data_IF_289879109290
#
_entry.id   IF_289879109290
#
_cell.length_a   1.000
_cell.length_b   1.000
_cell.length_c   1.000
_cell.angle_alpha   90.00
_cell.angle_beta   90.00
_cell.angle_gamma   90.00
#
_symmetry.space_group_name_H-M   'P 1'
#
loop_
_entity.id
_entity.type
_entity.pdbx_description
1 polymer ?
#
# COMPACT_ATOMS: atom_id res chain seq x y z
N UNK A 1 -19.94 19.57 25.73
CA UNK A 1 -19.09 19.92 25.71
C UNK A 1 -18.48 18.98 24.42
N UNK A 2 -17.89 19.78 23.32
CA UNK A 2 -17.43 18.87 22.49
C UNK A 2 -15.63 18.28 23.07
N UNK A 3 -15.75 16.78 22.77
CA UNK A 3 -14.76 15.91 23.74
C UNK A 3 -13.98 15.99 22.15
N UNK A 4 -12.31 16.96 22.73
CA UNK A 4 -11.21 16.71 21.95
C UNK A 4 -10.05 15.78 22.11
N UNK A 5 -9.38 15.10 21.36
CA UNK A 5 -8.33 13.94 21.89
C UNK A 5 -7.68 14.69 22.69
N UNK A 6 -7.38 14.24 23.55
CA UNK A 6 -5.83 14.75 24.46
C UNK A 6 -4.78 14.43 23.27
N UNK A 7 -3.42 15.17 23.93
CA UNK A 7 -2.00 14.74 23.09
C UNK A 7 -1.97 13.06 22.99
N UNK A 8 -1.92 12.44 24.11
CA UNK A 8 -1.66 11.23 24.43
C UNK A 8 -2.26 10.25 23.76
N UNK A 9 -3.73 10.38 23.60
CA UNK A 9 -4.63 9.71 22.53
C UNK A 9 -4.54 9.90 21.26
N UNK A 10 -4.05 11.41 20.49
CA UNK A 10 -3.49 11.76 19.00
C UNK A 10 -1.89 10.60 18.84
N UNK A 11 -1.25 10.95 20.25
CA UNK A 11 0.04 10.01 19.89
C UNK A 11 0.14 8.55 19.68
N UNK A 12 -1.59 7.76 20.47
CA UNK A 12 -1.60 6.50 20.83
C UNK A 12 -2.26 6.17 19.02
N UNK A 13 -2.98 7.24 18.42
CA UNK A 13 -3.73 6.90 17.57
C UNK A 13 -2.68 6.98 16.01
N UNK A 14 -1.96 8.08 16.02
CA UNK A 14 -0.78 8.04 15.13
C UNK A 14 -0.14 7.18 15.20
N UNK A 15 0.39 6.13 16.30
CA UNK A 15 1.14 5.22 16.74
C UNK A 15 0.86 3.78 15.75
N UNK A 16 -0.42 4.04 16.08
CA UNK A 16 -1.51 2.76 15.83
C UNK A 16 -1.56 2.92 14.08
N UNK A 17 -1.80 4.17 13.57
CA UNK A 17 -1.93 4.57 11.95
C UNK A 17 -0.52 3.66 11.90
N UNK A 18 0.53 4.35 12.25
CA UNK A 18 2.18 4.26 11.36
C UNK A 18 2.59 2.52 11.79
N UNK A 19 1.84 2.15 12.99
CA UNK A 19 1.43 0.62 13.01
C UNK A 19 1.12 -0.08 12.09
N UNK A 20 -0.01 0.07 11.60
CA UNK A 20 -0.71 -0.63 10.97
C UNK A 20 -0.32 -0.59 9.24
N UNK A 21 -0.16 0.80 9.22
CA UNK A 21 0.72 1.12 7.34
C UNK A 21 2.32 0.57 7.59
N UNK A 22 3.34 0.68 8.59
CA UNK A 22 4.80 0.17 8.34
C UNK A 22 4.42 -1.63 8.47
N UNK A 23 4.95 -1.84 7.31
CA UNK A 23 4.98 -3.48 6.98
C UNK A 23 6.33 -3.85 6.01
N UNK A 24 6.31 -4.69 5.65
CA UNK A 24 7.47 -5.53 5.18
C UNK A 24 7.88 -4.13 3.62
N UNK A 25 7.09 -4.06 2.91
CA UNK A 25 6.64 -2.84 1.87
C UNK A 25 7.30 -1.62 2.11
N UNK A 26 7.34 -0.91 3.15
CA UNK A 26 7.07 -0.14 3.47
C UNK A 26 8.82 0.13 3.70
N UNK A 27 9.80 -1.31 4.09
CA UNK A 27 11.24 -1.27 4.14
C UNK A 27 11.98 -1.56 3.30
N UNK A 28 11.18 -2.65 2.01
CA UNK A 28 12.10 -2.53 0.71
C UNK A 28 11.68 -1.64 0.10
N UNK A 29 10.97 -1.64 -0.69
CA UNK A 29 10.35 -0.58 -1.84
C UNK A 29 11.40 0.90 -1.89
N UNK A 30 11.34 2.03 -0.64
CA UNK A 30 12.40 2.72 -0.66
C UNK A 30 13.66 2.50 -0.87
N UNK A 31 14.41 1.59 -0.19
CA UNK A 31 15.78 1.31 -0.47
C UNK A 31 15.96 0.87 -2.27
N UNK A 32 14.69 -0.20 -2.62
CA UNK A 32 15.38 -0.59 -3.91
C UNK A 32 14.94 0.57 -5.20
N UNK A 33 14.04 2.20 -4.85
CA UNK A 33 13.96 3.02 -5.20
C UNK A 33 15.48 3.56 -5.42
N UNK A 34 15.55 4.14 -4.04
CA UNK A 34 17.26 4.74 -4.32
C UNK A 34 17.85 3.86 -4.86
N UNK A 35 18.24 2.45 -4.74
CA UNK A 35 19.00 1.72 -6.04
C UNK A 35 19.03 2.42 -7.30
N UNK A 36 17.90 2.22 -7.85
CA UNK A 36 17.04 2.48 -8.98
C UNK A 36 17.02 3.67 -9.59
N UNK A 37 16.73 4.69 -8.96
CA UNK A 37 17.20 6.17 -8.98
C UNK A 37 18.42 7.12 -9.04
N UNK A 38 19.06 6.27 -8.35
CA UNK A 38 20.68 7.22 -8.41
C UNK A 38 20.89 8.35 -8.12
N UNK A 39 21.01 9.11 -8.61
CA UNK A 39 21.40 10.69 -8.16
C UNK A 39 19.83 11.14 -8.65
N UNK A 40 18.85 10.44 -8.97
CA UNK A 40 17.65 11.05 -9.20
C UNK A 40 16.65 10.94 -7.86
N UNK A 41 17.01 10.59 -6.85
CA UNK A 41 16.51 10.02 -5.57
C UNK A 41 15.84 10.90 -4.95
N UNK A 42 16.01 11.98 -5.36
CA UNK A 42 14.88 13.05 -4.38
C UNK A 42 13.88 13.32 -5.08
N UNK A 43 13.70 13.24 -6.91
CA UNK A 43 12.38 13.76 -7.52
C UNK A 43 11.53 12.41 -7.67
N UNK A 44 12.43 11.19 -7.82
CA UNK A 44 12.07 9.88 -7.12
C UNK A 44 11.19 9.84 -5.98
N UNK A 45 11.85 10.62 -4.73
CA UNK A 45 11.27 10.08 -3.49
C UNK A 45 10.11 10.59 -3.37
N UNK A 46 10.08 12.24 -4.12
CA UNK A 46 9.19 13.35 -4.01
C UNK A 46 7.77 12.17 -4.39
N UNK A 47 7.83 11.50 -5.57
CA UNK A 47 6.74 11.24 -6.22
C UNK A 47 6.09 9.75 -5.40
N UNK A 48 6.85 9.07 -4.84
CA UNK A 48 7.18 7.54 -3.95
C UNK A 48 6.07 8.70 -2.65
N UNK A 49 6.64 9.50 -2.37
CA UNK A 49 5.62 9.93 -0.77
C UNK A 49 4.18 10.45 -0.79
N UNK A 50 4.08 10.31 -2.13
CA UNK A 50 2.90 11.02 -2.48
C UNK A 50 1.64 10.20 -2.69
N UNK A 51 1.89 8.88 -3.55
CA UNK A 51 1.48 7.50 -3.21
C UNK A 51 1.64 6.21 -2.14
N UNK A 52 3.05 6.49 -1.76
CA UNK A 52 2.95 5.97 -0.18
C UNK A 52 2.76 6.30 0.59
N UNK A 53 2.44 7.60 0.83
CA UNK A 53 2.28 8.29 2.50
C UNK A 53 0.91 9.19 2.35
N UNK A 54 0.88 10.21 1.27
CA UNK A 54 -0.41 10.99 0.83
C UNK A 54 -1.71 10.52 0.54
N UNK A 55 -1.55 9.18 -0.67
CA UNK A 55 -3.20 8.86 -0.54
C UNK A 55 -3.58 7.64 0.35
N UNK A 56 -2.72 6.95 1.21
CA UNK A 56 -2.97 6.34 2.38
C UNK A 56 -4.00 7.50 2.93
N UNK A 57 -3.50 8.15 3.34
CA UNK A 57 -3.58 9.25 4.45
C UNK A 57 -4.91 9.92 4.07
N UNK A 58 -4.68 10.36 2.86
CA UNK A 58 -6.34 10.85 2.24
C UNK A 58 -7.59 9.69 2.24
N UNK A 59 -6.87 8.42 2.21
CA UNK A 59 -7.76 7.24 2.07
C UNK A 59 -8.57 7.53 3.25
N UNK A 60 -7.73 7.36 4.42
CA UNK A 60 -8.50 7.14 5.88
C UNK A 60 -9.27 8.60 5.95
N UNK A 61 -8.80 9.58 5.55
CA UNK A 61 -9.77 10.85 5.69
C UNK A 61 -10.98 10.89 4.81
N UNK A 62 -10.82 10.26 3.54
CA UNK A 62 -12.02 10.16 2.91
C UNK A 62 -13.34 8.91 3.51
N UNK A 63 -12.86 7.94 3.91
CA UNK A 63 -13.82 7.09 5.46
C UNK A 63 -14.12 8.17 6.55
N UNK A 64 -13.22 8.79 6.63
CA UNK A 64 -13.92 9.47 7.95
C UNK A 64 -14.67 10.26 7.94
N UNK A 65 -14.79 10.88 6.55
CA UNK A 65 -16.26 12.04 6.07
C UNK A 65 -16.80 11.55 5.53
N UNK A 66 -16.95 10.36 4.96
CA UNK A 66 -17.88 9.59 3.88
C UNK A 66 -19.54 9.23 4.78
N UNK A 67 -18.93 9.19 6.33
CA UNK A 67 -20.64 8.48 7.33
C UNK A 67 -20.67 7.22 7.19
N UNK A 68 -19.78 6.65 6.27
CA UNK A 68 -19.93 5.39 5.36
C UNK A 68 -19.21 4.23 6.73
N UNK A 69 -19.46 3.03 6.70
CA UNK A 69 -18.97 1.80 7.44
C UNK A 69 -17.99 0.66 6.82
N UNK A 70 -17.42 1.95 5.34
CA UNK A 70 -16.36 1.02 5.10
C UNK A 70 -16.28 1.37 3.49
N UNK A 71 -14.92 0.31 2.78
CA UNK A 71 -15.38 0.82 1.59
C UNK A 71 -16.10 0.36 0.56
N UNK A 72 -16.91 -0.69 0.99
CA UNK A 72 -18.26 -1.33 0.27
C UNK A 72 -19.53 0.13 0.11
N UNK A 73 -19.80 0.37 0.94
CA UNK A 73 -20.50 1.82 1.55
C UNK A 73 -20.02 2.67 0.23
N UNK A 74 -18.99 3.25 0.41
CA UNK A 74 -18.29 4.38 -0.35
C UNK A 74 -18.19 3.44 -2.06
N UNK A 75 -18.01 2.51 -2.45
CA UNK A 75 -17.80 2.13 -3.72
C UNK A 75 -19.36 1.86 -3.99
N UNK A 76 -20.49 1.42 -2.94
CA UNK A 76 -21.78 1.28 -3.78
C UNK A 76 -22.19 2.21 -4.13
N UNK A 77 -21.96 4.28 -3.61
CA UNK A 77 -21.65 5.02 -4.57
C UNK A 77 -22.07 5.29 -6.10
N UNK A 78 -21.09 3.89 -6.63
CA UNK A 78 -21.15 3.68 -7.98
C UNK A 78 -22.14 3.49 -8.48
N UNK A 79 -22.57 2.09 -7.88
CA UNK A 79 -23.60 0.94 -7.89
C UNK A 79 -22.81 -0.62 -7.37
N UNK A 80 -24.08 -1.25 -6.66
CA UNK A 80 -23.49 -2.57 -6.09
C UNK A 80 -22.84 -2.94 -6.80
N UNK A 81 -23.14 -3.77 -7.79
CA UNK A 81 -21.76 -4.62 -8.62
C UNK A 81 -20.69 -4.08 -8.51
N UNK A 82 -20.50 -2.91 -8.73
CA UNK A 82 -18.94 -2.17 -9.14
C UNK A 82 -18.61 -2.46 -7.55
N UNK A 83 -19.42 -2.49 -6.25
CA UNK A 83 -18.75 -2.24 -5.20
C UNK A 83 -18.48 -3.48 -4.49
N UNK A 84 -19.25 -4.87 -4.80
CA UNK A 84 -18.76 -5.89 -4.53
C UNK A 84 -17.28 -6.65 -5.20
N UNK A 85 -17.01 -6.23 -6.76
CA UNK A 85 -16.18 -6.20 -7.51
C UNK A 85 -14.92 -6.03 -7.14
N UNK A 86 -14.68 -4.62 -6.76
CA UNK A 86 -13.91 -3.69 -6.71
C UNK A 86 -13.29 -3.59 -4.90
N UNK A 87 -14.28 -4.30 -4.27
CA UNK A 87 -14.16 -4.33 -2.75
C UNK A 87 -13.02 -5.49 -2.63
N UNK A 88 -14.00 -6.56 -3.72
CA UNK A 88 -13.70 -8.15 -3.63
C UNK A 88 -12.08 -8.23 -4.03
N UNK A 89 -11.61 -7.24 -5.32
CA UNK A 89 -10.57 -7.52 -5.94
C UNK A 89 -9.95 -6.32 -4.78
N UNK A 90 -9.96 -5.67 -4.12
CA UNK A 90 -8.69 -5.05 -3.50
C UNK A 90 -8.59 -5.84 -2.30
N UNK A 91 -9.31 -6.51 -1.36
CA UNK A 91 -9.22 -7.07 -0.55
C UNK A 91 -8.22 -8.33 -0.97
N UNK A 92 -8.44 -9.43 -2.17
CA UNK A 92 -7.67 -10.08 -2.57
C UNK A 92 -6.27 -9.61 -2.80
N UNK A 93 -6.39 -8.59 -3.22
CA UNK A 93 -5.05 -8.06 -3.27
C UNK A 93 -4.12 -7.78 -2.28
N UNK A 94 -4.77 -6.74 -0.83
CA UNK A 94 -4.18 -6.65 0.09
C UNK A 94 -4.17 -8.01 0.92
N UNK A 95 -4.98 -8.96 0.20
CA UNK A 95 -5.15 -10.31 1.53
C UNK A 95 -4.16 -11.68 0.80
N UNK A 96 -4.74 -12.62 0.49
CA UNK A 96 -4.13 -13.93 -0.37
C UNK A 96 -3.26 -13.72 -1.27
N UNK A 97 -3.43 -13.13 -2.00
CA UNK A 97 -2.75 -13.09 -3.34
C UNK A 97 -0.95 -11.85 -3.41
N UNK A 98 -1.16 -11.16 -2.46
CA UNK A 98 -0.02 -10.05 -2.62
C UNK A 98 0.62 -9.71 -1.70
N UNK A 99 0.06 -8.80 -0.77
CA UNK A 99 0.20 -8.39 0.76
C UNK A 99 0.89 -9.38 1.83
N UNK A 100 -0.15 -10.19 1.96
CA UNK A 100 -0.19 -11.00 2.65
C UNK A 100 1.26 -12.80 2.72
N UNK A 101 1.37 -12.32 1.08
CA UNK A 101 2.40 -13.46 0.94
C UNK A 101 3.63 -13.03 0.87
N UNK A 102 3.31 -11.76 0.71
CA UNK A 102 4.86 -10.63 0.44
C UNK A 102 5.41 -10.44 1.91
N UNK A 103 4.51 -10.27 2.94
CA UNK A 103 5.05 -10.15 4.74
C UNK A 103 5.95 -11.43 4.85
N UNK A 104 5.44 -12.82 4.57
CA UNK A 104 6.19 -13.62 4.82
C UNK A 104 7.47 -13.92 3.80
N UNK A 105 7.03 -13.74 2.68
CA UNK A 105 8.93 -14.32 2.17
C UNK A 105 9.44 -13.00 2.07
N UNK A 106 8.89 -11.84 2.48
CA UNK A 106 10.21 -10.60 3.05
C UNK A 106 10.83 -11.13 4.17
N UNK A 107 10.03 -11.36 4.84
CA UNK A 107 11.04 -12.18 6.19
C UNK A 107 11.64 -13.00 6.30
N UNK A 108 11.46 -13.79 5.03
CA UNK A 108 12.35 -15.33 4.67
C UNK A 108 13.52 -14.72 3.73
N UNK A 109 13.59 -13.54 3.17
CA UNK A 109 14.47 -12.91 2.35
C UNK A 109 15.68 -12.13 3.27
N UNK A 110 14.81 -11.89 3.92
CA UNK A 110 15.91 -10.79 5.12
C UNK A 110 16.51 -11.87 6.12
N UNK A 111 15.74 -12.93 6.24
CA UNK A 111 16.25 -13.43 7.61
C UNK A 111 17.19 -15.00 7.23
N UNK A 112 16.83 -15.33 6.32
CA UNK A 112 17.02 -17.00 5.74
C UNK A 112 17.98 -16.81 4.50
N UNK A 113 17.50 -15.95 3.49
CA UNK A 113 18.06 -15.89 2.34
C UNK A 113 19.57 -15.78 2.03
N UNK A 114 19.98 -15.02 2.73
CA UNK A 114 21.38 -14.27 2.88
C UNK A 114 22.22 -15.80 3.61
N UNK A 115 21.75 -17.05 3.82
CA UNK A 115 22.66 -18.27 4.63
C UNK A 115 22.29 -18.79 3.69
N UNK A 116 21.44 -19.30 2.67
CA UNK A 116 20.88 -20.41 2.30
C UNK A 116 21.77 -20.36 0.60
N UNK A 117 22.09 -21.54 0.60
CA UNK A 117 21.96 -22.06 -1.08
C UNK A 117 21.11 -22.01 -2.09
N UNK A 118 20.81 -21.41 -2.81
CA UNK A 118 20.14 -21.79 -4.11
C UNK A 118 19.43 -23.34 -4.21
N UNK A 119 19.53 -23.96 -3.60
CA UNK A 119 19.31 -25.28 -3.89
C UNK A 119 17.87 -25.49 -2.47
N UNK A 120 18.60 -25.22 -1.24
CA UNK A 120 17.86 -24.75 -0.18
C UNK A 120 16.84 -23.88 -0.25
N UNK A 121 16.60 -22.77 -0.99
CA UNK A 121 15.84 -21.62 -0.36
C UNK A 121 14.26 -22.52 -0.59
N UNK A 122 13.94 -23.24 -1.32
CA UNK A 122 12.69 -23.50 -2.30
C UNK A 122 12.16 -24.38 -0.75
N UNK A 123 12.74 -25.33 -0.22
CA UNK A 123 12.33 -25.87 0.84
C UNK A 123 12.31 -25.15 2.00
N UNK A 124 13.16 -24.04 2.26
CA UNK A 124 13.43 -23.54 4.08
C UNK A 124 11.91 -22.27 3.66
N UNK A 125 11.33 -21.75 2.51
CA UNK A 125 10.66 -21.06 2.22
C UNK A 125 9.47 -21.29 2.37
N UNK A 126 8.83 -22.96 1.92
CA UNK A 126 8.23 -23.35 2.42
C UNK A 126 7.58 -23.82 3.83
N UNK A 127 8.69 -24.39 4.47
CA UNK A 127 8.64 -24.55 5.83
C UNK A 127 8.47 -23.23 6.56
N UNK A 128 8.81 -22.10 6.21
CA UNK A 128 8.90 -21.02 7.19
C UNK A 128 8.17 -20.55 6.72
N UNK A 129 7.18 -20.12 5.61
CA UNK A 129 5.96 -19.91 5.01
C UNK A 129 4.45 -20.42 5.64
N UNK A 130 4.68 -21.96 6.02
CA UNK A 130 3.61 -22.31 6.97
C UNK A 130 3.84 -22.61 8.09
N UNK A 131 4.74 -22.10 8.55
CA UNK A 131 4.78 -21.83 10.22
C UNK A 131 4.58 -20.11 10.39
N UNK A 132 5.06 -19.37 9.98
CA UNK A 132 5.01 -17.70 9.39
C UNK A 132 2.93 -17.92 9.46
N UNK A 133 2.12 -18.27 8.16
CA UNK A 133 1.04 -18.39 8.55
C UNK A 133 0.06 -19.42 9.45
N UNK A 134 0.29 -20.35 10.30
CA UNK A 134 0.19 -21.33 11.45
C UNK A 134 0.19 -20.12 12.73
N UNK A 135 0.97 -19.59 12.57
CA UNK A 135 1.16 -18.41 13.81
C UNK A 135 0.37 -17.39 13.26
N UNK A 136 0.30 -16.82 12.28
CA UNK A 136 -0.60 -15.97 11.99
C UNK A 136 -1.95 -15.74 12.03
N UNK A 137 -2.15 -17.18 11.70
CA UNK A 137 -3.90 -17.63 11.92
C UNK A 137 -4.09 -18.16 13.12
N UNK A 138 -3.07 -18.35 14.20
CA UNK A 138 -3.58 -18.86 15.05
C UNK A 138 -3.67 -17.00 16.15
N UNK A 139 -3.08 -16.05 15.77
CA UNK A 139 -3.32 -15.33 16.62
C UNK A 139 -4.49 -14.43 15.83
N UNK A 140 -4.80 -13.94 15.01
CA UNK A 140 -6.21 -13.72 14.07
C UNK A 140 -7.22 -14.29 14.64
N UNK A 141 -7.53 -15.37 15.13
CA UNK A 141 -8.53 -15.89 15.67
C UNK A 141 -9.46 -15.29 16.79
N UNK A 142 -8.63 -14.55 17.64
CA UNK A 142 -9.06 -13.64 18.52
C UNK A 142 -8.13 -12.29 18.67
N UNK A 143 -9.21 -11.69 17.94
CA UNK A 143 -7.76 -10.49 17.37
C UNK A 143 -7.87 -9.41 18.64
N UNK A 144 -8.01 -9.04 19.61
CA UNK A 144 -9.19 -8.03 20.29
C UNK A 144 -7.55 -7.47 21.22
N UNK A 145 -6.60 -8.50 21.73
CA UNK A 145 -6.12 -8.02 22.89
C UNK A 145 -4.44 -7.86 21.61
N UNK A 146 -3.67 -8.44 20.74
CA UNK A 146 -1.88 -8.63 20.43
C UNK A 146 -2.27 -7.57 19.99
N UNK A 147 -2.56 -6.77 18.85
CA UNK A 147 -2.42 -5.36 18.00
C UNK A 147 -2.57 -4.30 18.78
N UNK A 148 -2.50 -4.43 20.30
CA UNK A 148 -2.38 -3.93 21.13
C UNK A 148 -0.64 -4.03 21.74
N UNK A 149 -0.42 -4.75 22.48
CA UNK A 149 0.80 -5.33 22.62
C UNK A 149 1.58 -5.13 21.49
N UNK A 150 1.83 -5.18 20.59
CA UNK A 150 2.27 -5.44 19.46
C UNK A 150 2.75 -3.82 19.63
N UNK A 151 2.03 -2.73 18.90
CA UNK A 151 2.12 -1.55 18.83
C UNK A 151 2.96 -0.84 20.14
N UNK A 152 2.55 -1.35 20.95
CA UNK A 152 3.36 -0.87 22.41
C UNK A 152 4.90 -0.90 23.08
N UNK A 153 5.49 -2.37 22.02
CA UNK A 153 6.50 -2.87 22.51
C UNK A 153 7.40 -2.78 20.87
N UNK A 154 6.33 -3.88 19.96
CA UNK A 154 7.35 -4.08 18.68
C UNK A 154 7.78 -2.77 18.29
N UNK A 155 7.08 -2.05 18.08
CA UNK A 155 7.31 -0.61 16.91
C UNK A 155 8.59 0.10 17.55
N UNK A 156 8.78 0.26 18.84
CA UNK A 156 9.64 1.51 19.44
C UNK A 156 10.96 0.35 18.91
N UNK A 157 11.53 -0.84 19.70
CA UNK A 157 12.31 -1.79 19.58
C UNK A 157 12.56 -1.59 17.42
N UNK A 158 11.90 -1.71 17.15
CA UNK A 158 11.94 -1.68 15.22
C UNK A 158 12.23 -0.43 14.92
N UNK A 159 11.93 0.86 15.45
CA UNK A 159 12.18 1.88 15.41
C UNK A 159 13.70 2.20 15.77
N UNK A 160 13.92 2.21 17.04
CA UNK A 160 15.25 2.30 17.23
C UNK A 160 16.71 1.24 16.38
N UNK A 161 15.98 0.17 16.12
CA UNK A 161 17.10 -0.38 15.36
C UNK A 161 16.81 -0.16 13.81
N UNK A 162 16.01 0.59 13.09
CA UNK A 162 16.42 0.83 11.55
C UNK A 162 17.13 2.17 11.89
N UNK A 163 16.79 2.81 12.78
CA UNK A 163 17.50 4.14 13.11
C UNK A 163 19.13 3.93 13.37
N UNK A 164 19.50 2.63 14.17
CA UNK A 164 20.96 2.02 14.19
C UNK A 164 21.76 2.28 12.64
N UNK A 165 20.90 1.31 11.96
CA UNK A 165 21.37 0.73 10.18
C UNK A 165 21.90 2.22 9.91
N UNK A 166 20.21 3.46 9.71
CA UNK A 166 21.00 4.52 8.99
C UNK A 166 21.61 5.14 9.68
N UNK A 167 22.19 5.38 10.85
CA UNK A 167 23.16 5.96 11.28
C UNK A 167 24.63 5.60 10.77
N UNK A 168 24.37 4.26 11.19
CA UNK A 168 25.85 3.62 10.26
C UNK A 168 25.79 4.05 8.80
N UNK A 169 24.63 3.69 7.88
CA UNK A 169 24.82 4.29 6.50
C UNK A 169 25.15 5.58 6.52
N UNK A 170 24.63 6.56 7.11
CA UNK A 170 25.03 7.83 6.98
C UNK A 170 26.43 8.62 7.78
N UNK A 171 26.78 7.93 8.79
CA UNK A 171 28.27 8.38 9.37
C UNK A 171 29.26 7.51 8.52
N UNK A 172 29.26 6.32 8.03
CA UNK A 172 30.20 5.76 7.13
C UNK A 172 29.59 5.51 5.96
N UNK A 173 28.99 6.24 4.91
CA UNK A 173 28.71 6.14 3.48
C UNK A 173 29.01 5.49 2.04
N UNK A 174 28.50 4.24 1.29
CA UNK A 174 29.34 3.57 0.83
C UNK A 174 29.36 3.98 -0.49
N UNK A 175 29.10 5.13 -0.78
CA UNK A 175 29.16 5.76 -2.35
C UNK A 175 28.55 7.45 -1.68
N UNK A 176 28.54 8.24 -3.09
CA UNK A 176 28.07 9.37 -3.43
C UNK A 176 26.44 9.58 -3.85
N UNK A 177 25.45 10.16 -3.40
CA UNK A 177 24.52 10.66 -4.54
C UNK A 177 24.67 10.87 -5.85
N UNK A 178 25.62 11.94 -6.35
CA UNK A 178 25.87 12.71 -7.08
C UNK A 178 26.18 11.71 -8.18
N UNK A 179 27.44 10.60 -7.76
CA UNK A 179 27.93 10.00 -8.83
C UNK A 179 26.93 8.65 -9.10
N UNK A 180 25.88 8.44 -7.91
CA UNK A 180 25.29 7.21 -8.05
C UNK A 180 24.46 6.64 -9.70
N UNK A 181 24.80 5.93 -10.72
CA UNK A 181 24.43 5.75 -11.88
C UNK A 181 22.24 5.45 -11.61
N UNK A 182 21.80 6.25 -12.60
CA UNK A 182 20.67 6.16 -12.86
C UNK A 182 20.33 4.72 -13.55
N UNK A 183 19.37 3.91 -12.88
CA UNK A 183 18.44 3.14 -13.80
C UNK A 183 17.63 3.60 -15.14
N UNK A 184 17.40 2.66 -16.46
CA UNK A 184 17.15 3.35 -17.41
C UNK A 184 15.63 4.10 -17.22
N UNK A 185 15.08 3.14 -16.09
CA UNK A 185 13.37 3.65 -15.64
C UNK A 185 13.62 4.96 -14.79
N UNK A 186 14.46 5.26 -14.90
CA UNK A 186 14.51 6.89 -13.55
C UNK A 186 15.75 7.72 -14.41
N UNK A 187 16.21 7.38 -15.79
CA UNK A 187 16.74 8.48 -16.67
C UNK A 187 15.75 9.76 -17.02
N UNK A 188 14.17 9.43 -17.23
CA UNK A 188 13.89 10.25 -17.96
C UNK A 188 12.34 10.05 -16.95
N UNK A 189 11.31 11.21 -16.25
CA UNK A 189 10.16 10.97 -15.69
C UNK A 189 10.62 10.62 -14.50
N UNK A 190 11.40 10.55 -13.57
CA UNK A 190 11.85 9.77 -12.15
C UNK A 190 10.80 10.10 -11.26
N UNK A 191 10.29 11.76 -11.08
CA UNK A 191 9.05 12.07 -10.43
C UNK A 191 7.86 10.79 -10.40
N UNK A 192 7.63 10.87 -11.70
CA UNK A 192 6.50 9.68 -12.13
C UNK A 192 6.55 8.53 -11.96
N UNK A 193 8.02 7.94 -12.08
CA UNK A 193 8.07 6.90 -11.66
C UNK A 193 8.32 6.20 -10.53
N UNK A 194 8.90 7.13 -9.70
CA UNK A 194 8.37 6.94 -8.23
C UNK A 194 7.24 7.31 -7.63
N UNK A 195 6.10 7.87 -8.39
CA UNK A 195 4.46 8.34 -8.04
C UNK A 195 4.12 6.53 -8.14
N UNK A 196 4.41 6.22 -9.46
CA UNK A 196 4.09 4.41 -9.74
C UNK A 196 4.56 3.45 -8.70
N UNK A 197 6.09 3.87 -8.77
CA UNK A 197 6.55 2.86 -7.74
C UNK A 197 6.34 2.77 -6.02
N UNK A 198 5.43 3.67 -5.61
CA UNK A 198 4.33 4.03 -4.23
C UNK A 198 3.24 3.33 -4.16
N UNK A 199 2.76 2.63 -5.55
CA UNK A 199 2.15 1.50 -5.57
C UNK A 199 2.28 0.43 -4.67
N UNK A 200 3.60 0.42 -5.15
CA UNK A 200 4.02 -1.40 -4.46
C UNK A 200 3.94 -1.00 -2.99
N UNK A 201 3.84 -0.16 -1.95
CA UNK A 201 3.18 -0.43 -0.78
C UNK A 201 1.93 -1.10 -0.60
N UNK A 202 1.50 -0.63 -1.24
CA UNK A 202 -0.13 -1.08 -1.27
C UNK A 202 -1.12 -0.57 -0.06
N UNK A 203 -0.39 0.82 0.40
CA UNK A 203 -0.61 1.26 1.51
C UNK A 203 -1.65 2.10 1.01
N UNK A 204 -2.26 2.95 0.09
CA UNK A 204 -3.67 3.49 -0.51
C UNK A 204 -4.63 2.30 -0.36
N UNK A 205 -4.43 1.20 -0.65
CA UNK A 205 -5.54 0.01 -0.89
C UNK A 205 -5.76 -0.51 0.32
N UNK A 206 -4.66 -0.63 1.35
CA UNK A 206 -4.72 -1.15 2.77
C UNK A 206 -5.48 -0.18 3.59
N UNK A 207 -5.43 1.29 3.15
CA UNK A 207 -6.13 2.69 4.28
C UNK A 207 -7.85 2.62 4.08
N UNK A 208 -7.95 2.25 2.93
CA UNK A 208 -9.52 1.88 1.80
C UNK A 208 -9.83 0.79 3.26
N UNK A 209 -9.09 -0.12 3.70
CA UNK A 209 -9.23 -1.55 4.56
C UNK A 209 -9.35 -1.08 6.43
N UNK A 210 -8.27 -0.72 6.21
CA UNK A 210 -8.01 -0.46 7.58
C UNK A 210 -8.35 1.29 8.50
N UNK A 211 -9.46 1.77 7.42
CA UNK A 211 -9.53 3.45 7.94
C UNK A 211 -10.99 2.89 8.50
N UNK A 212 -11.83 2.12 8.50
CA UNK A 212 -12.82 1.83 10.00
C UNK A 212 -12.36 1.72 10.81
N UNK A 213 -10.94 0.64 10.88
CA UNK A 213 -10.07 1.03 12.39
C UNK A 213 -10.21 1.80 13.44
N UNK A 214 -9.75 2.83 12.28
CA UNK A 214 -9.22 3.82 12.83
C UNK A 214 -10.29 4.43 13.37
N UNK A 215 -11.58 4.57 12.82
CA UNK A 215 -12.61 6.03 12.57
C UNK A 215 -13.27 5.18 14.03
N UNK A 216 -13.59 3.69 13.86
CA UNK A 216 -13.88 2.78 15.18
C UNK A 216 -13.09 3.14 16.76
N UNK A 217 -12.10 2.95 16.58
CA UNK A 217 -10.81 3.61 17.53
C UNK A 217 -11.29 5.13 17.67
N UNK A 218 -11.49 6.16 17.24
CA UNK A 218 -11.84 7.40 17.45
C UNK A 218 -13.00 7.25 18.14
N UNK A 219 -13.79 6.36 17.58
CA UNK A 219 -15.06 6.52 18.52
C UNK A 219 -15.71 5.88 19.67
N UNK A 220 -14.75 5.22 19.87
CA UNK A 220 -14.66 4.56 21.05
C UNK A 220 -13.82 5.43 22.57
N UNK A 221 -13.14 6.34 21.53
CA UNK A 221 -12.68 7.52 22.55
C UNK A 221 -13.68 8.59 22.83
N UNK A 222 -14.97 8.76 22.72
CA UNK A 222 -16.02 9.39 22.87
C UNK A 222 -16.04 10.25 21.90
N UNK A 223 -16.05 9.91 20.21
CA UNK A 223 -16.04 11.23 19.29
C UNK A 223 -16.78 10.56 18.63
N UNK A 224 -17.93 10.90 18.53
CA UNK A 224 -19.24 10.51 17.48
C UNK A 224 -19.48 11.19 16.11
N UNK A 225 -19.27 12.64 15.89
CA UNK A 225 -19.27 13.16 15.11
C UNK A 225 -18.05 13.36 14.12
N UNK A 226 -19.17 12.95 12.89
CA UNK A 226 -18.45 12.38 11.71
C UNK A 226 -16.92 13.59 10.91
N UNK A 227 -17.40 14.52 11.06
CA UNK A 227 -16.58 16.07 10.84
C UNK A 227 -15.25 15.99 11.99
N UNK A 228 -15.65 15.74 13.20
CA UNK A 228 -14.66 15.52 14.58
C UNK A 228 -13.76 14.49 14.22
N UNK A 229 -14.33 13.33 14.06
CA UNK A 229 -13.81 11.81 13.68
C UNK A 229 -12.99 12.31 12.54
N UNK A 230 -12.99 13.18 11.32
CA UNK A 230 -11.72 13.29 10.34
C UNK A 230 -10.96 14.25 10.71
N UNK A 231 -11.22 15.38 11.72
CA UNK A 231 -10.54 16.23 12.10
C UNK A 231 -9.44 15.91 13.24
N UNK A 232 -9.75 14.82 14.03
CA UNK A 232 -8.92 13.86 14.88
C UNK A 232 -7.74 13.08 14.71
N UNK A 233 -8.46 12.27 12.90
CA UNK A 233 -7.81 11.17 12.15
C UNK A 233 -6.84 12.15 11.23
N UNK A 234 -7.04 13.31 11.02
CA UNK A 234 -6.03 14.23 10.59
C UNK A 234 -4.93 14.81 11.35
N UNK A 235 -5.18 14.94 12.66
CA UNK A 235 -4.59 15.41 13.46
C UNK A 235 -3.29 14.60 14.42
N UNK A 236 -3.85 13.20 14.47
CA UNK A 236 -3.26 11.81 14.73
C UNK A 236 -2.50 11.17 13.62
N UNK A 237 -3.21 11.46 12.33
CA UNK A 237 -2.16 10.91 11.25
C UNK A 237 -1.01 11.88 10.98
N UNK A 238 -0.99 12.90 10.83
CA UNK A 238 -0.22 13.99 10.44
C UNK A 238 1.34 13.80 11.07
N UNK A 239 1.18 13.03 12.90
CA UNK A 239 2.34 12.33 13.01
C UNK A 239 3.45 10.92 12.36
N UNK A 240 2.02 10.18 11.94
CA UNK A 240 2.64 8.66 11.14
C UNK A 240 2.99 9.36 9.60
N UNK A 241 2.45 10.26 9.42
CA UNK A 241 3.06 10.74 7.79
C UNK A 241 4.31 11.44 7.87
N UNK A 242 4.25 12.44 9.12
CA UNK A 242 6.23 13.02 9.29
C UNK A 242 7.04 11.66 9.61
N UNK A 243 6.78 11.01 10.25
CA UNK A 243 7.69 9.72 10.53
C UNK A 243 8.20 8.56 9.32
N UNK A 244 6.72 8.67 8.31
CA UNK A 244 7.06 7.59 7.15
C UNK A 244 7.79 8.62 6.41
N UNK A 245 7.53 9.57 6.12
CA UNK A 245 7.87 10.53 5.11
C UNK A 245 9.57 10.43 5.52
N UNK A 246 9.92 11.09 6.49
CA UNK A 246 11.40 10.55 7.47
C UNK A 246 11.96 9.62 6.86
N UNK A 247 11.27 8.35 7.52
CA UNK A 247 12.27 6.70 7.44
C UNK A 247 12.29 6.56 5.66
N UNK A 248 11.21 6.85 4.54
CA UNK A 248 11.00 6.45 3.47
C UNK A 248 12.20 7.66 2.58
N UNK A 249 12.53 8.37 3.59
CA UNK A 249 13.30 9.71 2.51
C UNK A 249 14.72 9.31 2.92
N UNK A 250 14.77 8.59 4.34
CA UNK A 250 15.89 7.78 4.50
C UNK A 250 17.01 6.70 4.06
N UNK A 251 16.07 5.72 4.00
CA UNK A 251 15.61 4.49 3.19
C UNK A 251 16.15 4.37 1.81
N UNK A 252 15.50 5.72 1.20
CA UNK A 252 15.93 5.80 -0.30
C UNK A 252 17.34 6.43 -0.57
N UNK A 253 17.21 7.25 1.03
CA UNK A 253 18.93 7.71 0.56
C UNK A 253 20.00 6.96 0.63
N UNK A 254 19.38 6.25 1.61
CA UNK A 254 20.72 4.80 1.74
C UNK A 254 20.85 4.42 1.09
N UNK A 255 19.52 3.24 0.17
CA UNK A 255 19.60 2.61 -1.10
C UNK A 255 20.07 3.39 -2.31
N UNK A 256 20.54 4.24 -2.47
CA UNK A 256 21.53 5.30 -3.62
C UNK A 256 22.88 5.10 -3.01
N UNK A 257 23.50 5.05 -1.57
CA UNK A 257 24.59 5.28 -1.40
C UNK A 257 24.86 3.84 -1.24
N UNK A 258 24.43 2.93 -1.38
CA UNK A 258 24.21 1.55 -1.42
C UNK A 258 25.09 1.24 -2.33
N UNK A 259 24.27 1.65 -3.95
CA UNK A 259 25.53 1.72 -4.81
C UNK A 259 26.54 1.55 -5.48
N UNK A 260 27.27 2.51 -4.52
CA UNK A 260 28.80 2.53 -4.30
C UNK A 260 29.44 1.45 -3.98
N UNK A 261 28.90 0.93 -3.45
CA UNK A 261 29.47 -0.76 -2.89
C UNK A 261 28.57 -2.04 -3.61
N UNK A 262 27.85 -2.09 -3.82
CA UNK A 262 26.61 -3.17 -4.17
C UNK A 262 26.13 -3.05 -5.73
N UNK A 263 25.82 -3.77 -5.95
CA UNK A 263 24.88 -3.94 -7.90
C UNK A 263 23.72 -3.80 -7.23
N UNK A 264 22.60 -3.13 -8.28
CA UNK A 264 21.13 -3.00 -8.18
C UNK A 264 20.83 -4.04 -8.28
N UNK A 265 19.96 -4.74 -6.74
CA UNK A 265 19.43 -5.94 -6.19
C UNK A 265 18.56 -6.04 -7.14
N UNK A 266 17.48 -7.60 -6.82
CA UNK A 266 16.67 -7.51 -7.55
C UNK A 266 15.27 -7.30 -6.62
N UNK A 267 15.14 -6.93 -5.44
CA UNK A 267 14.81 -6.64 -4.62
C UNK A 267 15.06 -5.37 -3.89
N UNK A 268 14.23 -4.43 -2.96
CA UNK A 268 14.90 -4.52 -2.23
C UNK A 268 15.03 -5.17 -0.57
N UNK A 269 14.38 -6.43 -0.70
CA UNK A 269 14.86 -6.96 0.76
C UNK A 269 16.09 -7.72 0.80
N UNK A 270 16.64 -8.34 -0.58
CA UNK A 270 18.02 -8.18 -0.78
C UNK A 270 18.82 -7.12 -0.22
N UNK A 271 18.65 -6.02 -0.89
CA UNK A 271 19.72 -4.32 -0.91
C UNK A 271 19.45 -4.33 0.66
N UNK A 272 18.33 -4.44 1.31
CA UNK A 272 18.53 -3.89 3.22
C UNK A 272 19.42 -5.24 3.73
N UNK A 273 19.26 -6.42 3.42
CA UNK A 273 20.10 -7.55 4.25
C UNK A 273 21.55 -7.04 3.62
N UNK A 274 21.87 -7.20 2.29
CA UNK A 274 23.34 -6.62 2.28
C UNK A 274 23.89 -5.38 3.05
N UNK A 275 23.09 -4.66 2.97
CA UNK A 275 23.32 -3.38 3.56
C UNK A 275 24.14 -3.04 4.85
N UNK A 276 22.81 -4.29 6.13
CA UNK A 276 22.84 -4.37 7.33
C UNK A 276 24.11 -5.68 7.80
N UNK A 277 24.31 -6.39 6.50
CA UNK A 277 25.46 -7.11 7.19
C UNK A 277 26.93 -6.34 6.77
N UNK A 278 26.83 -5.57 5.60
CA UNK A 278 27.85 -4.87 6.07
C UNK A 278 28.67 -4.32 7.19
N UNK A 279 27.02 -3.46 7.65
CA UNK A 279 27.58 -2.72 8.21
C UNK A 279 27.43 -3.46 9.97
N UNK A 280 26.69 -4.06 10.19
CA UNK A 280 26.26 -5.03 11.60
C UNK A 280 27.08 -6.54 11.49
N UNK A 281 27.17 -6.58 10.71
CA UNK A 281 28.07 -8.37 10.14
C UNK A 281 26.60 -9.11 10.51
N UNK A 282 27.17 -10.59 11.20
CA UNK A 282 26.23 -11.37 10.94
C UNK A 282 24.88 -11.50 12.63
N UNK A 283 25.26 -10.70 13.39
CA UNK A 283 24.51 -10.36 14.18
C UNK A 283 23.33 -8.97 14.04
N UNK A 284 24.01 -8.39 13.25
CA UNK A 284 22.81 -7.48 12.42
C UNK A 284 21.86 -7.65 11.55
N UNK A 285 22.34 -8.83 10.75
CA UNK A 285 21.01 -9.46 10.37
C UNK A 285 20.02 -10.24 11.33
N UNK A 286 20.81 -11.20 12.26
CA UNK A 286 19.98 -11.56 12.72
C UNK A 286 18.57 -10.61 13.91
N UNK A 287 19.31 -9.83 14.45
CA UNK A 287 18.52 -8.62 14.90
C UNK A 287 17.76 -7.91 14.04
N UNK A 288 17.66 -7.60 12.74
CA UNK A 288 17.12 -7.38 11.88
C UNK A 288 16.19 -8.21 11.11
N UNK A 289 16.17 -9.39 11.27
CA UNK A 289 15.70 -10.79 10.32
C UNK A 289 14.32 -10.62 11.81
N UNK A 290 14.77 -10.68 13.01
CA UNK A 290 13.30 -10.93 14.13
C UNK A 290 12.45 -9.92 14.32
N UNK A 291 13.02 -8.87 13.93
CA UNK A 291 12.34 -7.34 14.09
C UNK A 291 11.14 -6.92 12.50
N UNK A 292 12.00 -7.36 11.90
CA UNK A 292 11.04 -7.71 10.52
C UNK A 292 10.18 -8.82 10.18
N UNK A 293 10.32 -9.95 10.96
CA UNK A 293 9.30 -10.99 11.26
C UNK A 293 8.58 -11.01 11.88
N UNK A 294 8.64 -10.27 13.07
CA UNK A 294 7.90 -9.57 14.03
C UNK A 294 6.34 -8.70 13.50
N UNK A 295 7.26 -7.61 12.45
CA UNK A 295 6.57 -6.31 11.85
C UNK A 295 5.41 -7.09 10.88
N UNK A 296 6.31 -8.04 10.18
CA UNK A 296 5.53 -9.02 9.56
C UNK A 296 4.31 -9.77 9.79
N UNK A 297 4.86 -10.33 10.49
CA UNK A 297 3.47 -11.35 11.47
C UNK A 297 2.49 -10.01 12.24
N UNK A 298 2.51 -8.98 12.84
CA UNK A 298 1.45 -8.31 13.09
C UNK A 298 1.00 -7.51 12.09
N UNK A 299 1.52 -7.49 11.07
CA UNK A 299 0.70 -6.89 9.55
C UNK A 299 0.00 -8.15 8.85
N UNK A 300 0.46 -9.17 9.28
CA UNK A 300 -0.38 -10.71 8.26
C UNK A 300 -1.07 -10.85 9.36
N UNK A 301 -1.45 -10.69 10.75
CA UNK A 301 -2.52 -10.44 11.64
C UNK A 301 -3.63 -10.11 11.49
N UNK A 302 -3.17 -8.57 11.17
CA UNK A 302 -4.34 -7.19 10.73
C UNK A 302 -4.86 -7.46 9.46
N UNK A 303 -4.12 -7.86 8.94
CA UNK A 303 -4.50 -8.13 7.01
C UNK A 303 -5.64 -9.75 6.97
N UNK A 304 -5.35 -10.38 7.78
CA UNK A 304 -6.21 -11.39 8.27
C UNK A 304 -7.53 -11.48 8.59
N UNK A 305 -7.10 -10.21 9.74
CA UNK A 305 -8.72 -10.37 10.49
C UNK A 305 -9.37 -9.06 9.75
N UNK A 306 -8.80 -8.23 9.04
CA UNK A 306 -9.76 -7.26 8.87
C UNK A 306 -10.25 -7.88 7.42
N UNK A 307 -9.88 -8.74 6.78
CA UNK A 307 -9.94 -9.57 5.57
C UNK A 307 -11.13 -10.24 5.99
N UNK A 308 -11.05 -11.16 7.16
CA UNK A 308 -12.16 -12.11 7.62
C UNK A 308 -13.58 -11.69 8.33
N UNK A 309 -13.12 -9.95 8.66
CA UNK A 309 -14.65 -9.49 9.11
C UNK A 309 -15.38 -8.61 7.90
N UNK A 310 -14.18 -8.16 7.20
CA UNK A 310 -15.06 -7.59 6.04
C UNK A 310 -15.67 -8.71 5.11
N UNK A 311 -15.46 -9.74 4.67
CA UNK A 311 -16.04 -10.90 3.79
C UNK A 311 -17.23 -11.52 4.87
N UNK A 312 -17.17 -11.86 6.31
CA UNK A 312 -18.26 -12.56 6.87
C UNK A 312 -19.30 -10.99 7.01
N UNK A 313 -18.99 -9.81 6.95
CA UNK A 313 -20.18 -9.03 6.75
C UNK A 313 -20.77 -8.69 5.61
N UNK A 314 -19.51 -9.17 4.27
CA UNK A 314 -20.12 -9.15 2.61
C UNK A 314 -21.30 -10.31 2.62
N UNK A 315 -21.07 -11.66 3.14
CA UNK A 315 -21.26 -12.57 2.70
C UNK A 315 -21.99 -13.67 4.54
N UNK A 316 -22.79 -12.89 5.03
CA UNK A 316 -23.08 -13.50 6.29
C UNK A 316 -23.26 -15.30 6.00
N UNK A 317 -23.14 -16.01 5.31
CA UNK A 317 -23.18 -17.41 5.07
C UNK A 317 -21.89 -17.88 5.85
N UNK A 318 -20.69 -17.54 5.22
CA UNK A 318 -19.42 -17.44 5.61
C UNK A 318 -18.75 -17.25 7.26
N UNK A 319 -18.51 -18.26 7.88
CA UNK A 319 -17.78 -17.89 8.86
C UNK A 319 -16.51 -17.62 9.43
N UNK A 320 -16.19 -16.65 9.77
CA UNK A 320 -15.13 -15.67 10.64
C UNK A 320 -14.10 -16.41 10.37
N UNK A 321 -13.97 -17.62 10.97
CA UNK A 321 -12.59 -18.90 10.93
C UNK A 321 -12.45 -19.60 10.04
N UNK A 322 -13.46 -19.94 9.25
CA UNK A 322 -13.15 -20.65 8.02
C UNK A 322 -12.49 -19.34 6.94
N UNK A 323 -13.36 -18.42 6.84
CA UNK A 323 -12.39 -17.11 5.98
C UNK A 323 -11.32 -16.82 6.22
N UNK A 324 -10.71 -16.45 7.57
CA UNK A 324 -9.24 -16.44 7.67
C UNK A 324 -8.12 -17.85 7.99
N UNK A 325 -8.84 -19.35 8.42
CA UNK A 325 -8.27 -19.97 7.08
C UNK A 325 -7.90 -20.17 6.04
N UNK A 326 -8.91 -19.92 5.12
CA UNK A 326 -9.10 -20.28 3.84
C UNK A 326 -7.89 -19.27 3.23
N UNK A 327 -7.61 -17.74 3.91
CA UNK A 327 -7.01 -16.44 3.54
C UNK A 327 -5.61 -17.02 3.74
N UNK A 328 -5.55 -17.51 5.01
CA UNK A 328 -4.27 -17.61 5.35
C UNK A 328 -3.18 -18.95 4.76
N UNK A 329 -3.96 -19.85 4.78
CA UNK A 329 -4.03 -20.69 3.59
C UNK A 329 -3.45 -20.58 1.92
N UNK A 330 -4.29 -19.90 1.34
CA UNK A 330 -3.95 -19.37 -0.08
C UNK A 330 -3.00 -19.01 0.10
N UNK A 331 -2.79 -17.54 1.15
CA UNK A 331 -1.31 -16.54 1.16
C UNK A 331 0.04 -17.71 1.44
N UNK A 332 -0.41 -18.77 2.16
CA UNK A 332 0.96 -20.06 2.39
C UNK A 332 1.08 -20.40 1.09
N UNK A 333 0.53 -20.71 -0.05
CA UNK A 333 0.57 -21.24 -1.40
C UNK A 333 1.23 -20.22 -2.15
N UNK A 334 0.76 -19.30 -1.90
CA UNK A 334 1.14 -17.92 -3.46
C UNK A 334 2.78 -17.22 -2.59
N UNK A 335 3.02 -17.26 -1.00
CA UNK A 335 4.61 -17.19 -0.58
C UNK A 335 5.35 -18.33 -1.15
N UNK A 336 5.33 -19.66 -1.42
CA UNK A 336 5.69 -20.32 -2.23
C UNK A 336 6.30 -19.93 -3.67
N UNK A 337 6.00 -18.69 -4.36
CA UNK A 337 6.20 -18.27 -5.00
C UNK A 337 7.43 -17.05 -5.36
N UNK A 338 7.72 -16.83 -4.16
CA UNK A 338 8.93 -15.92 -3.92
C UNK A 338 8.51 -14.58 -4.25
N UNK A 339 9.26 -13.77 -3.36
CA UNK A 339 9.21 -12.24 -3.31
C UNK A 339 9.26 -11.63 -4.49
N UNK A 340 10.56 -11.78 -5.28
CA UNK A 340 10.17 -10.75 -6.74
C UNK A 340 9.52 -11.36 -7.52
N UNK A 341 8.65 -12.39 -7.78
CA UNK A 341 7.83 -12.87 -8.87
C UNK A 341 6.38 -12.32 -8.27
N UNK A 342 6.34 -12.07 -6.76
CA UNK A 342 4.55 -11.96 -6.57
C UNK A 342 4.84 -10.22 -6.69
N UNK A 343 6.18 -9.32 -6.66
CA UNK A 343 6.11 -7.91 -7.27
C UNK A 343 5.96 -8.33 -8.59
N UNK A 344 6.64 -9.10 -8.88
CA UNK A 344 5.99 -8.51 -10.66
C UNK A 344 4.78 -8.95 -11.32
N UNK A 345 4.26 -9.87 -10.68
CA UNK A 345 2.75 -10.23 -10.74
C UNK A 345 1.55 -9.19 -10.20
N UNK A 346 2.42 -8.69 -8.88
CA UNK A 346 1.35 -7.47 -8.52
C UNK A 346 1.32 -6.37 -9.28
N UNK A 347 2.27 -6.25 -10.29
CA UNK A 347 2.16 -4.47 -10.74
C UNK A 347 1.14 -4.16 -11.90
N UNK A 348 0.94 -5.20 -12.55
CA UNK A 348 -0.48 -4.67 -13.59
C UNK A 348 -1.88 -4.88 -12.74
N UNK A 349 -2.15 -5.96 -11.89
CA UNK A 349 -3.50 -5.50 -10.81
C UNK A 349 -3.60 -4.03 -10.38
N UNK A 350 -2.33 -3.59 -9.67
CA UNK A 350 -2.22 -2.70 -9.25
C UNK A 350 -2.24 -1.23 -10.04
N UNK A 351 -1.84 -1.38 -11.28
CA UNK A 351 -1.73 -0.02 -12.45
C UNK A 351 -3.03 -0.06 -12.66
N UNK A 352 -4.41 -1.54 -12.18
CA UNK A 352 -5.41 -1.44 -12.72
C UNK A 352 -6.51 -1.12 -11.58
N UNK A 353 -5.59 -1.24 -10.31
CA UNK A 353 -7.05 -0.58 -8.82
C UNK A 353 -6.76 0.42 -8.69
N UNK A 354 -5.24 0.96 -8.70
CA UNK A 354 -4.91 2.28 -7.65
C UNK A 354 -5.84 3.95 -8.56
N UNK A 355 -5.51 3.54 -10.01
CA UNK A 355 -6.48 4.41 -10.62
C UNK A 355 -8.07 4.70 -9.83
N UNK A 356 -8.40 3.68 -9.88
CA UNK A 356 -9.81 3.29 -9.39
C UNK A 356 -10.00 4.06 -7.90
N UNK A 357 -8.88 3.34 -7.50
CA UNK A 357 -8.58 3.23 -5.39
C UNK A 357 -8.73 5.18 -5.65
N UNK A 358 -8.02 6.15 -6.39
CA UNK A 358 -7.75 7.21 -6.46
C UNK A 358 -8.72 7.90 -6.67
N UNK A 359 -9.21 7.80 -7.53
CA UNK A 359 -10.52 8.72 -8.34
C UNK A 359 -11.81 8.20 -7.36
N UNK A 360 -11.68 7.31 -6.78
CA UNK A 360 -12.62 6.66 -5.28
C UNK A 360 -12.42 7.86 -4.01
N UNK A 361 -11.19 7.86 -3.75
CA UNK A 361 -10.60 8.34 -2.14
C UNK A 361 -11.01 10.07 -2.75
N UNK A 362 -10.82 10.49 -3.73
CA UNK A 362 -10.86 12.25 -4.46
C UNK A 362 -12.57 12.39 -4.46
N UNK A 363 -13.40 11.52 -5.23
CA UNK A 363 -14.46 11.75 -5.33
C UNK A 363 -15.35 12.03 -3.50
N UNK A 364 -14.82 10.76 -2.98
CA UNK A 364 -15.57 11.22 -1.68
C UNK A 364 -14.95 12.26 -0.81
N UNK A 365 -13.86 12.67 -0.81
CA UNK A 365 -13.22 13.94 -0.43
C UNK A 365 -14.11 15.09 -0.84
N UNK A 366 -14.49 15.16 -2.21
CA UNK A 366 -15.15 16.51 -2.48
C UNK A 366 -17.05 16.32 -2.37
N UNK A 367 -17.43 14.71 -2.40
CA UNK A 367 -18.23 14.70 -2.74
C UNK A 367 -19.83 15.33 -2.13
N UNK A 368 -19.40 16.20 -1.19
CA UNK A 368 -20.23 17.62 -0.55
C UNK A 368 -20.82 18.29 -1.81
N UNK A 369 -19.47 18.53 -2.60
CA UNK A 369 -19.94 19.99 -3.71
C UNK A 369 -20.67 19.19 -4.51
N UNK A 370 -20.76 18.44 -4.85
CA UNK A 370 -22.06 17.51 -5.93
C UNK A 370 -23.14 16.79 -5.11
N UNK A 371 -23.22 16.88 -3.90
CA UNK A 371 -24.54 15.83 -3.04
C UNK A 371 -24.68 14.55 -3.17
N UNK A 372 -23.34 13.76 -3.12
CA UNK A 372 -23.02 12.40 -3.26
C UNK A 372 -23.50 12.04 -4.75
N UNK A 373 -24.03 12.85 -6.05
CA UNK A 373 -24.40 12.47 -7.17
C UNK A 373 -24.04 10.94 -7.47
N UNK A 374 -24.60 9.91 -7.44
CA UNK A 374 -24.35 8.55 -8.31
C UNK A 374 -23.91 8.96 -9.80
N UNK A 375 -24.04 9.96 -10.56
CA UNK A 375 -23.80 9.78 -11.70
C UNK A 375 -22.52 10.35 -11.79
N UNK A 376 -22.52 11.10 -11.21
CA UNK A 376 -20.53 11.84 -10.86
C UNK A 376 -20.23 10.62 -10.64
N UNK A 377 -20.01 10.15 -9.99
CA UNK A 377 -19.41 8.74 -9.22
C UNK A 377 -19.34 7.89 -11.06
N UNK A 378 -20.04 7.45 -11.24
CA UNK A 378 -20.11 6.62 -12.51
C UNK A 378 -19.50 6.73 -13.70
N UNK A 379 -19.69 8.54 -13.85
CA UNK A 379 -18.99 8.82 -15.31
C UNK A 379 -17.39 8.69 -14.85
N UNK A 380 -17.15 9.07 -14.00
CA UNK A 380 -15.69 9.14 -13.51
C UNK A 380 -14.74 7.81 -13.14
N UNK A 381 -15.81 6.90 -12.46
CA UNK A 381 -15.07 5.52 -12.27
C UNK A 381 -15.24 4.63 -13.75
N UNK A 382 -16.16 5.13 -14.99
CA UNK A 382 -16.31 4.61 -16.13
C UNK A 382 -15.28 4.83 -16.74
N UNK A 383 -14.86 6.56 -16.99
CA UNK A 383 -14.10 6.68 -18.15
C UNK A 383 -12.33 6.27 -16.98
N UNK A 384 -12.36 6.14 -16.04
CA UNK A 384 -11.16 5.77 -15.12
C UNK A 384 -10.93 4.35 -15.63
N UNK A 385 -11.84 3.57 -15.52
CA UNK A 385 -11.48 1.95 -15.87
C UNK A 385 -11.31 1.85 -17.09
N UNK A 386 -11.18 2.25 -17.68
CA UNK A 386 -11.01 2.51 -19.45
C UNK A 386 -9.72 2.44 -19.29
N UNK A 387 -8.85 3.57 -18.77
CA UNK A 387 -7.42 3.73 -19.14
C UNK A 387 -6.67 2.67 -17.98
N UNK A 388 -7.34 2.73 -16.81
CA UNK A 388 -6.69 1.81 -15.91
C UNK A 388 -6.71 0.39 -16.68
N UNK A 389 -7.52 -0.03 -17.59
CA UNK A 389 -7.52 -1.14 -17.70
C UNK A 389 -6.24 -1.30 -19.09
N UNK A 390 -6.37 -0.31 -19.68
CA UNK A 390 -4.79 -0.25 -20.95
C UNK A 390 -3.44 -0.24 -20.12
N UNK A 391 -3.37 0.68 -19.28
CA UNK A 391 -1.97 0.91 -17.98
C UNK A 391 -2.10 -0.50 -17.47
N UNK A 392 -2.75 -1.30 -16.96
CA UNK A 392 -2.46 -3.06 -16.25
C UNK A 392 -2.53 -3.67 -17.22
N UNK A 393 -2.81 -4.03 -18.51
CA UNK A 393 -2.46 -4.30 -19.73
C UNK A 393 -0.81 -4.29 -19.91
N UNK A 394 -0.50 -2.92 -20.36
CA UNK A 394 0.73 -2.02 -20.78
C UNK A 394 1.86 -2.69 -19.64
N UNK A 395 1.81 -3.16 -18.25
CA UNK A 395 2.36 -3.50 -17.37
C UNK A 395 2.07 -4.92 -16.77
N UNK A 396 1.52 -5.95 -17.85
CA UNK A 396 1.32 -7.25 -17.84
C UNK A 396 2.64 -7.98 -18.62
N UNK A 397 3.01 -9.34 -17.82
CA UNK A 397 3.70 -9.81 -18.54
C UNK A 397 4.05 -10.16 -20.26
N UNK A 398 4.81 -10.23 -21.02
CA UNK A 398 4.92 -10.24 -22.22
C UNK A 398 4.12 -11.54 -23.07
N UNK A 399 3.56 -12.10 -22.30
CA UNK A 399 2.83 -13.46 -22.84
C UNK A 399 1.34 -13.17 -22.95
N UNK A 400 0.93 -11.55 -22.51
CA UNK A 400 -0.58 -11.13 -22.09
C UNK A 400 -0.02 -9.69 -23.34
N UNK A 401 1.11 -8.96 -22.70
CA UNK A 401 1.08 -7.66 -23.42
C UNK A 401 1.47 -7.27 -24.59
N UNK A 402 2.12 -8.85 -25.29
CA UNK A 402 2.27 -8.97 -26.80
C UNK A 402 1.43 -9.40 -27.48
N UNK A 403 0.40 -9.67 -27.12
CA UNK A 403 -1.26 -10.40 -27.79
C UNK A 403 -1.53 -8.95 -28.66
N UNK A 404 -2.02 -9.71 -29.70
CA UNK A 404 -2.10 -8.17 -30.67
C UNK A 404 -3.42 -7.14 -30.35
N UNK A 405 -4.22 -8.02 -29.12
CA UNK A 405 -5.33 -7.66 -28.60
C UNK A 405 -4.51 -6.36 -28.18
N UNK A 406 -3.88 -6.79 -26.87
CA UNK A 406 -3.11 -5.74 -25.97
C UNK A 406 -2.33 -4.38 -26.44
N UNK A 407 -1.50 -4.51 -27.88
CA UNK A 407 -1.16 -3.75 -28.54
C UNK A 407 -1.60 -2.74 -29.26
N UNK A 408 -2.93 -3.41 -29.92
CA UNK A 408 -4.03 -2.63 -30.36
C UNK A 408 -4.20 -1.53 -29.49
N UNK A 409 -4.69 -1.56 -28.20
CA UNK A 409 -5.07 -0.98 -27.33
C UNK A 409 -4.13 0.01 -26.65
N UNK A 410 -2.67 -0.75 -27.00
CA UNK A 410 -1.73 0.13 -25.83
C UNK A 410 -0.72 0.93 -26.90
N UNK A 411 -1.00 0.86 -28.32
CA UNK A 411 -1.01 1.85 -29.17
C UNK A 411 -1.84 2.60 -29.07
N UNK A 412 -3.22 2.86 -29.41
CA UNK A 412 -3.79 3.55 -29.40
C UNK A 412 -3.91 4.55 -28.27
N UNK A 413 -3.64 4.08 -27.20
CA UNK A 413 -3.40 5.11 -25.86
C UNK A 413 -2.38 5.91 -25.88
N UNK A 414 -1.30 5.18 -26.35
CA UNK A 414 -0.04 5.80 -26.46
C UNK A 414 0.19 7.13 -27.68
N UNK A 415 -0.75 6.69 -29.02
CA UNK A 415 -1.35 7.78 -29.42
C UNK A 415 -2.28 8.96 -29.36
N UNK A 416 -3.22 8.60 -28.39
CA UNK A 416 -4.34 9.29 -28.13
C UNK A 416 -4.01 10.10 -27.11
N UNK A 417 -4.06 9.17 -25.98
CA UNK A 417 -4.14 9.67 -24.60
C UNK A 417 -2.80 10.59 -24.13
N UNK A 418 -3.00 11.59 -23.55
CA UNK A 418 -2.24 12.52 -22.82
C UNK A 418 -1.45 11.57 -21.43
N UNK A 419 0.21 11.46 -21.41
CA UNK A 419 0.50 11.21 -19.97
C UNK A 419 0.25 9.43 -20.21
N UNK A 420 -0.45 8.74 -21.11
CA UNK A 420 0.02 7.24 -21.75
C UNK A 420 1.13 6.89 -21.05
N UNK A 421 2.26 7.11 -21.67
CA UNK A 421 3.92 6.79 -21.76
C UNK A 421 4.47 6.84 -20.23
N UNK A 422 3.42 7.52 -19.11
CA UNK A 422 4.41 7.26 -18.20
C UNK A 422 3.12 7.12 -17.44
N UNK A 423 2.60 5.92 -17.91
CA UNK A 423 1.24 5.47 -16.97
C UNK A 423 0.14 6.35 -16.24
N UNK A 424 0.07 7.38 -16.39
CA UNK A 424 -0.74 8.15 -16.20
C UNK A 424 -1.95 8.84 -17.16
N UNK A 425 -2.01 7.55 -18.20
CA UNK A 425 -3.16 7.91 -18.83
C UNK A 425 -4.47 8.07 -18.34
N UNK A 426 -4.59 7.46 -17.39
CA UNK A 426 -6.00 7.33 -16.49
C UNK A 426 -6.56 8.95 -15.69
N UNK A 427 -5.75 9.40 -15.41
CA UNK A 427 -5.77 11.22 -15.18
C UNK A 427 -6.61 12.05 -15.67
N UNK A 428 -6.22 12.08 -17.21
CA UNK A 428 -7.02 12.68 -18.35
C UNK A 428 -8.00 12.29 -18.07
N UNK A 429 -8.59 10.57 -18.40
CA UNK A 429 -10.09 10.41 -18.70
C UNK A 429 -10.63 10.27 -17.44
N UNK A 430 -10.10 10.41 -16.42
CA UNK A 430 -10.73 10.82 -14.95
C UNK A 430 -11.68 12.14 -14.81
N UNK A 431 -11.02 13.06 -15.20
CA UNK A 431 -10.95 14.32 -15.38
C UNK A 431 -12.21 14.37 -16.53
N UNK A 432 -11.99 14.10 -17.59
CA UNK A 432 -13.29 14.25 -18.90
C UNK A 432 -14.20 13.28 -17.68
N UNK A 433 -14.31 12.07 -17.61
CA UNK A 433 -15.70 11.52 -16.55
C UNK A 433 -16.12 12.45 -15.44
N UNK A 434 -15.58 12.95 -14.68
CA UNK A 434 -16.18 14.18 -13.69
C UNK A 434 -16.68 15.34 -14.29
N UNK A 435 -15.74 15.36 -15.11
CA UNK A 435 -17.12 17.23 -15.95
C UNK A 435 -17.60 16.38 -16.86
N UNK A 436 -18.15 15.77 -17.49
CA UNK A 436 -18.90 14.84 -17.90
C UNK A 436 -20.36 14.50 -16.85
N UNK A 437 -20.07 13.82 -15.88
CA UNK A 437 -20.67 13.62 -14.66
C UNK A 437 -21.72 14.88 -13.84
N UNK A 438 -20.58 15.70 -13.79
CA UNK A 438 -20.73 16.91 -13.46
C UNK A 438 -21.54 17.86 -13.41
N UNK A 439 -21.89 17.83 -15.51
CA UNK A 439 -22.49 18.92 -16.04
C UNK A 439 -24.16 17.95 -16.20
N UNK A 440 -24.00 17.29 -16.29
CA UNK A 440 -25.28 15.70 -16.43
C UNK A 440 -25.66 16.15 -15.28
N UNK A 441 -24.96 16.16 -14.08
CA UNK A 441 -25.78 16.32 -12.48
C UNK A 441 -26.32 17.81 -12.49
N UNK A 442 -25.37 19.03 -12.75
CA UNK A 442 -26.00 20.03 -12.87
C UNK A 442 -27.34 20.34 -13.35
N UNK A 443 -26.99 19.71 -14.84
CA UNK A 443 -28.93 19.86 -16.18
C UNK A 443 -30.03 19.01 -15.55
N UNK A 444 -29.87 18.20 -14.63
CA UNK A 444 -30.62 17.37 -13.99
C UNK A 444 -31.23 18.02 -12.55
N UNK A 445 -30.24 18.49 -11.83
CA UNK A 445 -30.67 19.75 -10.92
C UNK A 445 -31.35 20.40 -11.00
N UNK A 446 -31.27 21.42 -12.19
CA UNK A 446 -32.07 22.26 -13.13
C UNK A 446 -33.26 22.03 -13.14
N UNK A 447 -34.18 20.95 -13.48
CA UNK A 447 -35.03 20.34 -14.04
C UNK A 447 -35.95 20.08 -12.95
N UNK A 448 -35.50 19.75 -11.89
CA UNK A 448 -36.42 19.51 -10.24
C UNK A 448 -36.85 21.23 -9.96
N UNK A 449 -37.89 21.16 -9.88
CA UNK A 449 -38.40 22.45 -9.37
C UNK A 449 -38.26 22.43 -7.63
N UNK A 450 -37.64 23.26 -7.25
CA UNK A 450 -37.89 23.76 -5.80
C UNK A 450 -38.75 23.96 -5.25
N UNK A 451 -39.38 22.68 -4.80
CA UNK A 451 -41.04 22.27 -3.94
C UNK A 451 -40.49 23.09 -2.88
#
# INVERSE_FOLDING_TARGET
MKKKLTFKENMFIGSMLFGLFFGAGNLIFPIHLGQAAGSNVFIANLGFLITAIGLPFLGIIAIGISKTSGLFEIASRVNKTYAYIFTIALYLVIGPFFALPRLATTSFEIAFSPFLSPKQITLYLFIFSFVFFVIAWFFARKPSRILEYIGKFLNPVFLVLLAIILLFAFIHPLGGISDAPISKQYQSHALFNGFLDGYNTLDALASLAFGIIIVATIKKLGIENPTDIAKETIKSGTISIIMMGIIYTLLAIMGTLSIGHFKLSENGGIALAQITQYYLGNYGIVLLSLIVMVACLKTAIGLITAFSETFEHLFPKLNYLAIATVVSFISFLFANVGLTKIIMYSVPVLMFLYPLAIALIVLTLFSSKFHHSKIVYQCTIFFTMIAALIDGLKASPEFISSTSFSQTLINFSQKYLPLSDIGMGWVVLSLIGFIIGFIIYKIKRRKIPQA
#
